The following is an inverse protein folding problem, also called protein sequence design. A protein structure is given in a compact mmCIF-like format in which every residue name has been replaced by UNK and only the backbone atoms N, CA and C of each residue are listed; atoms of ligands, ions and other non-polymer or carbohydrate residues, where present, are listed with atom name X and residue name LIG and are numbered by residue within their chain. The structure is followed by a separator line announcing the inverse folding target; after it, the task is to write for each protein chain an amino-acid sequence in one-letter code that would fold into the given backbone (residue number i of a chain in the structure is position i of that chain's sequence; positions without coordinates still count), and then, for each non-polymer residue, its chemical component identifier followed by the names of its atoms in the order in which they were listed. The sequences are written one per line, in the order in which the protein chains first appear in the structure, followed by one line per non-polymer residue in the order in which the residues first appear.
data_IF_279839917488
#
_entry.id   IF_279839917488
#
_cell.length_a   1.000
_cell.length_b   1.000
_cell.length_c   1.000
_cell.angle_alpha   90.00
_cell.angle_beta   90.00
_cell.angle_gamma   90.00
#
_symmetry.space_group_name_H-M   'P 1'
#
loop_
_entity.id
_entity.type
_entity.pdbx_description
1 polymer ?
#
# COMPACT_ATOMS: atom_id res chain seq x y z
N UNK A 1 -3.18 11.80 -38.68
CA UNK A 1 -4.37 11.33 -38.48
C UNK A 1 -3.69 9.78 -38.03
N UNK A 2 -4.64 9.16 -36.69
CA UNK A 2 -3.99 8.16 -36.06
C UNK A 2 -5.71 7.39 -36.78
N UNK A 3 -5.55 6.56 -37.25
CA UNK A 3 -6.74 5.81 -37.52
C UNK A 3 -7.53 4.86 -36.05
N UNK A 4 -7.93 5.08 -35.19
CA UNK A 4 -9.23 3.80 -34.56
C UNK A 4 -9.29 2.21 -35.15
N UNK A 5 -8.93 2.06 -34.70
CA UNK A 5 -9.47 0.33 -35.18
C UNK A 5 -10.70 0.31 -34.72
N UNK A 6 -12.05 0.50 -35.96
CA UNK A 6 -13.11 0.33 -36.14
C UNK A 6 -13.63 -1.27 -35.12
N UNK A 7 -14.22 -1.00 -34.49
CA UNK A 7 -15.22 -2.07 -33.79
C UNK A 7 -16.39 -2.90 -34.69
N UNK A 8 -15.49 -4.49 -35.15
CA UNK A 8 -16.72 -5.62 -35.13
C UNK A 8 -17.61 -5.74 -34.72
N UNK A 9 -19.29 -4.64 -34.83
CA UNK A 9 -20.26 -5.31 -34.67
C UNK A 9 -20.90 -6.27 -35.16
N UNK A 10 -20.52 -7.78 -35.03
CA UNK A 10 -20.91 -8.62 -35.22
C UNK A 10 -20.83 -10.05 -34.56
N UNK A 11 -20.59 -9.72 -32.99
CA UNK A 11 -19.83 -10.81 -31.87
C UNK A 11 -20.62 -10.76 -31.20
N UNK A 12 -21.81 -9.83 -30.94
CA UNK A 12 -22.19 -9.22 -29.78
C UNK A 12 -23.68 -9.58 -29.42
N UNK A 13 -24.36 -10.58 -30.22
CA UNK A 13 -25.53 -10.88 -29.46
C UNK A 13 -25.46 -12.28 -28.73
N UNK A 14 -24.40 -13.05 -28.92
CA UNK A 14 -24.64 -14.45 -27.80
C UNK A 14 -23.40 -14.92 -27.91
N UNK A 15 -21.89 -14.08 -27.19
CA UNK A 15 -20.91 -14.78 -26.85
C UNK A 15 -20.95 -15.49 -25.63
N UNK A 16 -21.99 -15.25 -24.84
CA UNK A 16 -22.46 -16.07 -23.45
C UNK A 16 -22.86 -17.44 -23.49
N UNK A 17 -23.51 -17.39 -24.76
CA UNK A 17 -23.80 -19.13 -25.18
C UNK A 17 -22.83 -19.77 -25.26
N UNK A 18 -21.78 -19.55 -25.31
CA UNK A 18 -20.12 -19.83 -25.72
C UNK A 18 -19.56 -20.33 -24.58
N UNK A 19 -20.53 -19.62 -23.33
CA UNK A 19 -19.70 -19.66 -22.01
C UNK A 19 -20.32 -21.20 -21.76
N UNK A 20 -19.63 -22.31 -21.07
CA UNK A 20 -20.43 -23.66 -20.16
C UNK A 20 -21.46 -23.06 -19.14
N UNK A 21 -22.45 -23.61 -19.34
CA UNK A 21 -23.50 -23.00 -17.97
C UNK A 21 -22.90 -23.15 -16.74
N UNK A 22 -21.92 -23.64 -16.31
CA UNK A 22 -21.51 -24.07 -15.35
C UNK A 22 -20.80 -22.64 -14.93
N UNK A 23 -20.05 -21.60 -16.23
CA UNK A 23 -19.38 -20.24 -15.67
C UNK A 23 -20.10 -19.51 -16.05
N UNK A 24 -21.36 -19.52 -16.75
CA UNK A 24 -22.39 -18.56 -16.46
C UNK A 24 -23.41 -17.56 -15.81
N UNK A 25 -22.95 -18.39 -14.52
CA UNK A 25 -23.97 -17.77 -13.64
C UNK A 25 -22.63 -17.31 -12.65
N UNK A 26 -21.06 -17.09 -12.95
CA UNK A 26 -20.55 -16.73 -12.41
C UNK A 26 -20.40 -15.21 -12.56
N UNK A 27 -20.36 -14.35 -10.77
CA UNK A 27 -20.50 -13.07 -10.92
C UNK A 27 -19.81 -11.58 -12.25
N UNK A 28 -18.19 -12.61 -12.35
CA UNK A 28 -17.72 -11.86 -13.55
C UNK A 28 -18.22 -12.15 -15.16
N UNK A 29 -19.15 -13.03 -15.14
CA UNK A 29 -19.53 -13.31 -16.43
C UNK A 29 -21.16 -12.44 -16.45
N UNK A 30 -21.64 -12.30 -15.38
CA UNK A 30 -23.13 -11.47 -15.45
C UNK A 30 -22.65 -10.24 -15.14
N UNK A 31 -21.43 -9.88 -14.55
CA UNK A 31 -21.71 -8.09 -14.79
C UNK A 31 -20.83 -7.75 -16.22
N UNK A 32 -20.40 -8.55 -17.21
CA UNK A 32 -19.83 -8.21 -18.33
C UNK A 32 -20.64 -8.23 -19.01
N UNK A 33 -20.95 -6.54 -19.25
CA UNK A 33 -21.88 -6.12 -20.37
C UNK A 33 -21.93 -6.64 -21.76
N UNK A 34 -20.61 -6.59 -22.52
CA UNK A 34 -20.18 -7.34 -23.77
C UNK A 34 -19.19 -8.44 -23.76
N UNK A 35 -18.72 -9.03 -24.78
CA UNK A 35 -17.55 -9.69 -24.89
C UNK A 35 -16.37 -9.07 -24.66
N UNK A 36 -15.95 -7.96 -24.86
CA UNK A 36 -14.91 -6.77 -24.91
C UNK A 36 -14.57 -6.55 -23.66
N UNK A 37 -15.68 -6.30 -22.65
CA UNK A 37 -15.65 -5.95 -21.23
C UNK A 37 -15.20 -6.82 -20.65
N UNK A 38 -15.81 -8.42 -21.18
CA UNK A 38 -15.17 -9.76 -20.44
C UNK A 38 -14.09 -9.80 -20.63
N UNK A 39 -13.20 -9.93 -22.03
CA UNK A 39 -12.21 -9.71 -22.26
C UNK A 39 -10.71 -8.71 -21.20
N UNK A 40 -11.69 -7.14 -21.27
CA UNK A 40 -11.29 -6.53 -20.20
C UNK A 40 -10.93 -6.88 -18.89
N UNK A 41 -11.85 -7.05 -18.40
CA UNK A 41 -12.13 -7.61 -16.92
C UNK A 41 -11.40 -8.71 -16.28
N UNK A 42 -10.68 -10.01 -17.53
CA UNK A 42 -9.93 -10.96 -17.55
C UNK A 42 -8.39 -10.69 -17.79
N UNK A 43 -8.18 -9.65 -18.38
CA UNK A 43 -6.55 -9.53 -18.46
C UNK A 43 -6.83 -8.41 -17.31
N UNK A 44 -7.43 -7.55 -16.70
CA UNK A 44 -7.55 -6.67 -15.64
C UNK A 44 -7.02 -7.94 -14.03
N UNK A 45 -7.81 -9.01 -14.63
CA UNK A 45 -8.07 -9.74 -13.40
C UNK A 45 -6.94 -10.46 -13.16
N UNK A 46 -6.29 -10.88 -14.20
CA UNK A 46 -4.87 -11.60 -14.20
C UNK A 46 -3.72 -10.70 -14.31
N UNK A 47 -3.91 -9.68 -14.52
CA UNK A 47 -2.65 -8.17 -14.23
C UNK A 47 -2.86 -8.09 -12.49
N UNK A 48 -4.15 -8.06 -12.22
CA UNK A 48 -4.43 -7.74 -10.83
C UNK A 48 -3.39 -9.23 -10.12
N UNK A 49 -4.00 -10.52 -10.19
CA UNK A 49 -2.63 -11.58 -10.16
C UNK A 49 -1.47 -10.82 -9.94
N UNK A 50 -0.61 -10.61 -11.31
CA UNK A 50 0.61 -10.41 -11.43
C UNK A 50 1.06 -9.36 -10.52
N UNK A 51 0.03 -8.34 -9.78
CA UNK A 51 0.54 -6.74 -8.85
C UNK A 51 0.20 -7.75 -7.46
N UNK A 52 -0.12 -8.99 -7.39
CA UNK A 52 -0.26 -8.95 -6.19
C UNK A 52 1.09 -9.26 -4.95
N UNK A 53 1.72 -8.45 -4.68
CA UNK A 53 2.85 -9.08 -3.98
C UNK A 53 2.36 -10.25 -2.61
N UNK A 54 3.24 -11.65 -3.42
CA UNK A 54 3.02 -12.54 -2.45
C UNK A 54 3.36 -11.97 -1.03
N UNK A 55 2.14 -12.44 -0.15
CA UNK A 55 2.52 -12.68 0.97
C UNK A 55 3.16 -13.08 1.56
N UNK A 56 4.52 -13.32 2.29
CA UNK A 56 5.64 -14.32 2.67
C UNK A 56 4.26 -15.29 3.53
N UNK A 57 4.33 -16.16 3.53
CA UNK A 57 3.78 -17.46 4.27
C UNK A 57 4.63 -17.01 6.15
N UNK A 58 3.97 -17.87 7.37
CA UNK A 58 4.38 -17.84 8.31
C UNK A 58 5.94 -18.61 8.49
N UNK A 59 6.24 -19.41 7.52
CA UNK A 59 7.14 -20.33 7.51
C UNK A 59 8.70 -19.35 5.89
N UNK A 60 8.01 -18.02 6.04
CA UNK A 60 8.96 -17.57 4.79
C UNK A 60 10.03 -17.68 5.22
N UNK A 61 11.34 -18.13 4.17
CA UNK A 61 12.49 -17.70 4.08
C UNK A 61 12.95 -16.25 4.23
N UNK A 62 14.22 -15.48 4.91
CA UNK A 62 14.53 -14.29 4.96
C UNK A 62 14.73 -13.39 3.33
N UNK A 63 15.17 -14.36 2.68
CA UNK A 63 14.97 -13.82 0.96
C UNK A 63 13.52 -13.98 0.69
N UNK A 64 12.55 -14.73 0.61
CA UNK A 64 11.20 -14.31 -0.06
C UNK A 64 10.68 -13.22 0.73
N UNK A 65 11.02 -12.98 2.40
CA UNK A 65 10.66 -11.52 2.96
C UNK A 65 10.96 -10.29 2.44
N UNK A 66 12.56 -10.29 2.40
CA UNK A 66 13.57 -9.40 1.47
C UNK A 66 13.00 -9.06 0.08
N UNK A 67 12.38 -10.07 -0.74
CA UNK A 67 11.85 -9.90 -1.99
C UNK A 67 10.53 -9.03 -1.73
N UNK A 68 10.07 -9.36 -0.94
CA UNK A 68 8.20 -8.70 -0.51
C UNK A 68 8.63 -7.24 -0.22
N UNK A 69 9.50 -7.34 1.09
CA UNK A 69 9.98 -5.91 1.53
C UNK A 69 9.97 -5.05 0.11
N UNK A 70 10.95 -5.66 -1.00
CA UNK A 70 11.83 -4.63 -1.58
C UNK A 70 10.46 -4.49 -2.32
N UNK A 71 9.25 -4.86 -2.86
CA UNK A 71 8.30 -4.69 -3.56
C UNK A 71 7.76 -4.13 -3.25
N UNK A 72 7.28 -3.34 -1.33
CA UNK A 72 5.94 -3.22 -0.96
C UNK A 72 6.63 -2.33 -0.17
N UNK A 73 7.64 -1.72 0.35
CA UNK A 73 8.42 -0.66 1.18
C UNK A 73 8.81 0.23 -0.11
N UNK A 74 9.37 1.74 0.35
CA UNK A 74 9.90 3.01 -0.32
C UNK A 74 11.72 2.20 -1.07
N UNK A 75 11.55 2.80 -2.35
CA UNK A 75 13.04 2.39 -2.77
C UNK A 75 14.15 2.63 -1.64
N UNK A 76 13.95 3.64 -0.97
CA UNK A 76 14.99 4.21 -0.66
C UNK A 76 14.53 5.47 0.84
N UNK A 77 15.33 5.54 2.18
CA UNK A 77 15.09 6.01 2.81
C UNK A 77 14.69 7.45 3.03
N UNK A 78 15.07 7.94 1.75
CA UNK A 78 14.45 9.84 1.41
C UNK A 78 12.98 9.62 0.80
N UNK A 79 12.73 8.22 0.30
CA UNK A 79 11.33 7.84 -0.67
C UNK A 79 9.96 8.05 0.22
N UNK A 80 9.88 7.70 1.49
CA UNK A 80 9.11 7.84 2.37
C UNK A 80 8.41 9.00 2.65
N UNK A 81 7.05 8.75 2.28
CA UNK A 81 5.19 10.10 2.19
C UNK A 81 5.35 10.02 3.86
N UNK A 82 6.43 10.73 4.93
CA UNK A 82 6.11 10.77 6.15
C UNK A 82 5.64 12.65 6.20
N UNK A 83 4.63 12.37 7.34
CA UNK A 83 3.80 13.90 7.43
C UNK A 83 4.82 13.71 8.88
N UNK A 84 5.56 15.02 9.00
CA UNK A 84 6.46 15.20 10.62
C UNK A 84 5.54 16.24 11.47
N UNK A 85 5.21 15.89 12.73
CA UNK A 85 4.48 16.57 13.39
C UNK A 85 5.06 18.27 13.89
N UNK A 86 4.97 19.27 12.94
CA UNK A 86 5.27 20.12 13.46
C UNK A 86 5.50 20.91 14.86
N UNK A 87 4.98 20.80 15.56
CA UNK A 87 4.99 20.72 17.52
C UNK A 87 6.07 19.95 18.00
N UNK A 88 6.72 18.92 17.45
CA UNK A 88 7.69 18.57 17.80
C UNK A 88 9.30 19.52 17.43
N UNK A 89 9.98 19.24 18.04
CA UNK A 89 11.76 19.54 17.63
C UNK A 89 12.46 18.54 17.08
N UNK A 90 12.27 18.09 16.39
CA UNK A 90 12.61 16.90 15.66
C UNK A 90 13.92 17.52 15.58
N UNK A 91 15.11 16.70 16.06
CA UNK A 91 16.76 17.40 15.49
C UNK A 91 17.37 16.69 14.44
N UNK A 92 17.84 17.32 13.62
CA UNK A 92 17.95 17.25 11.43
C UNK A 92 18.69 16.06 11.31
N UNK A 93 19.74 15.78 12.30
CA UNK A 93 20.11 14.37 12.48
C UNK A 93 19.30 13.43 12.65
N UNK A 94 18.03 13.07 13.85
CA UNK A 94 16.72 12.40 14.22
C UNK A 94 16.54 11.58 12.95
N UNK A 95 15.68 12.87 12.01
CA UNK A 95 15.07 12.34 10.95
C UNK A 95 15.41 11.70 9.82
N UNK A 96 16.77 11.76 9.69
CA UNK A 96 17.12 10.69 8.40
C UNK A 96 18.06 9.52 9.18
N UNK A 97 18.16 9.42 10.27
CA UNK A 97 18.69 8.07 11.21
C UNK A 97 16.95 7.58 10.85
N UNK A 98 15.92 8.10 11.60
CA UNK A 98 14.39 7.34 11.76
C UNK A 98 14.00 6.90 10.40
N UNK A 99 14.40 7.58 9.24
CA UNK A 99 13.91 7.15 7.86
C UNK A 99 14.91 5.47 7.67
N UNK A 100 16.25 5.82 8.26
CA UNK A 100 16.97 4.84 7.62
C UNK A 100 16.37 3.29 8.48
N UNK A 101 16.20 3.68 9.78
CA UNK A 101 15.73 2.35 10.45
C UNK A 101 14.82 2.26 9.84
N UNK A 102 13.65 2.69 9.58
CA UNK A 102 12.32 2.50 9.16
C UNK A 102 12.56 1.32 7.57
N UNK A 103 13.10 1.90 6.55
CA UNK A 103 13.96 1.55 5.62
C UNK A 103 14.47 -0.19 5.75
N UNK A 104 15.58 -0.40 7.29
CA UNK A 104 16.49 -1.50 7.19
C UNK A 104 14.98 -2.48 7.47
N UNK A 105 13.99 -1.83 8.55
CA UNK A 105 13.23 -2.79 8.82
C UNK A 105 12.28 -2.92 7.34
N UNK A 106 12.15 -2.82 6.86
CA UNK A 106 11.29 -2.86 5.56
C UNK A 106 9.81 -2.32 5.62
N UNK A 107 9.65 -1.15 6.50
CA UNK A 107 8.06 -1.05 6.70
C UNK A 107 7.69 -0.28 5.45
N UNK A 108 6.43 -0.46 5.36
CA UNK A 108 5.59 0.31 4.37
C UNK A 108 5.10 1.61 4.69
N UNK A 109 5.47 2.75 3.55
CA UNK A 109 4.99 4.73 3.80
C UNK A 109 3.65 3.95 5.21
N UNK A 110 2.52 3.54 5.42
CA UNK A 110 1.60 3.64 6.07
C UNK A 110 1.88 2.92 7.19
N UNK A 111 2.88 1.84 7.38
CA UNK A 111 3.45 1.44 8.67
C UNK A 111 4.57 2.50 9.37
N UNK A 112 5.21 2.94 8.35
CA UNK A 112 6.45 4.23 8.69
C UNK A 112 5.69 5.49 9.46
N UNK A 113 4.63 5.97 8.49
CA UNK A 113 3.57 7.24 9.22
C UNK A 113 3.06 6.63 10.89
N UNK A 114 2.57 5.83 10.72
CA UNK A 114 1.99 5.18 12.25
C UNK A 114 3.22 5.04 12.99
N UNK A 115 4.49 4.75 13.12
CA UNK A 115 5.90 4.57 14.06
C UNK A 115 5.97 6.25 14.04
N UNK A 116 5.92 6.90 13.41
CA UNK A 116 6.79 8.48 13.24
C UNK A 116 5.28 8.85 13.97
N UNK A 117 4.34 9.01 14.09
CA UNK A 117 3.26 9.12 14.82
C UNK A 117 3.21 9.04 15.88
N UNK A 118 3.53 7.63 16.59
CA UNK A 118 2.94 6.93 17.75
C UNK A 118 4.42 7.53 18.36
N UNK A 119 5.23 7.51 17.89
CA UNK A 119 6.58 7.81 18.45
C UNK A 119 6.82 9.64 18.71
N UNK A 120 5.94 10.79 17.89
CA UNK A 120 5.64 11.60 18.13
C UNK A 120 4.78 12.02 19.50
N UNK A 121 4.07 11.04 19.19
CA UNK A 121 3.10 11.48 20.68
C UNK A 121 3.40 11.11 22.26
N UNK A 122 4.42 9.75 21.85
CA UNK A 122 5.53 9.51 23.02
C UNK A 122 5.92 11.24 23.64
N UNK A 123 7.23 11.50 22.82
CA UNK A 123 7.55 12.89 23.10
C UNK A 123 6.94 13.98 23.51
N UNK A 124 5.06 14.08 23.11
CA UNK A 124 4.85 14.93 23.60
C UNK A 124 4.45 14.67 25.11
N UNK A 125 3.94 13.59 25.69
CA UNK A 125 3.58 12.88 26.86
C UNK A 125 5.12 13.16 27.97
N UNK A 126 6.05 12.71 27.35
CA UNK A 126 7.13 12.87 27.76
C UNK A 126 7.63 14.39 28.58
N UNK A 127 7.22 15.63 27.02
CA UNK A 127 7.47 16.40 27.50
C UNK A 127 6.64 17.43 28.55
N UNK A 128 5.33 17.22 28.38
CA UNK A 128 4.06 17.23 29.36
C UNK A 128 4.57 16.80 30.84
N UNK A 129 4.64 15.01 30.70
CA UNK A 129 5.10 15.38 32.66
C UNK A 129 6.36 15.70 32.99
N UNK A 130 7.18 15.90 32.16
CA UNK A 130 8.61 16.85 33.18
C UNK A 130 7.98 18.37 33.19
N UNK A 131 7.29 18.88 32.20
CA UNK A 131 6.91 20.56 32.20
C UNK A 131 6.23 20.29 33.93
N UNK A 132 5.41 19.24 34.17
CA UNK A 132 4.04 19.55 35.56
C UNK A 132 4.99 18.73 36.17
N UNK A 133 6.14 18.66 36.58
CA UNK A 133 6.96 17.68 37.72
C UNK A 133 8.24 19.23 38.12
N UNK A 134 7.71 19.87 37.34
CA UNK A 134 9.23 21.19 37.71
C UNK A 134 8.22 22.06 37.99
N UNK A 135 6.95 22.31 37.28
CA UNK A 135 5.87 23.65 37.86
C UNK A 135 5.84 23.16 39.89
N UNK A 136 5.39 21.21 39.87
CA UNK A 136 5.22 20.97 41.01
C UNK A 136 6.19 21.79 42.04
N UNK A 137 7.34 21.53 41.71
CA UNK A 137 8.69 21.68 42.49
C UNK A 137 8.97 22.69 43.11
N UNK A 138 8.09 24.17 41.64
CA UNK A 138 8.84 25.55 42.41
C UNK A 138 7.88 26.10 43.01
N UNK A 139 6.59 25.12 43.61
CA UNK A 139 5.63 26.24 44.55
C UNK A 139 5.85 25.27 45.84
N UNK A 140 6.41 23.86 46.36
CA UNK A 140 6.68 23.97 47.67
C UNK A 140 8.09 24.35 48.24
#
# INVERSE_FOLDING_TARGET
MATEPEGTAGVAEDWRSQIPDEYKHEPFVENATDFGNFVKQSIDAHKSFGSRVPLPKENATDEQIKEYVAKAAPASPDSYKIEWDEGIAWNEQARPKLLGMLHKNGLMDRQAQGVVRDFAQIMKDFETENSQSTDAEKLA
#
